data_IF_491894465642
#
_entry.id   IF_491894465642
#
_cell.length_a   1.000
_cell.length_b   1.000
_cell.length_c   1.000
_cell.angle_alpha   90.00
_cell.angle_beta   90.00
_cell.angle_gamma   90.00
#
_symmetry.space_group_name_H-M   'P 1'
#
loop_
_entity.id
_entity.type
_entity.pdbx_description
1 polymer ?
#
# COMPACT_ATOMS: atom_id res chain seq x y z
N UNK A 1 -35.17 -67.41 7.06
CA UNK A 1 -35.35 -66.50 6.01
C UNK A 1 -35.18 -65.12 7.00
N UNK A 2 -33.97 -64.71 6.93
CA UNK A 2 -33.78 -63.49 7.68
C UNK A 2 -33.80 -61.70 6.85
N UNK A 3 -35.25 -61.38 6.94
CA UNK A 3 -35.02 -60.38 6.19
C UNK A 3 -34.11 -59.02 6.60
N UNK A 4 -33.38 -58.52 5.81
CA UNK A 4 -32.28 -57.09 6.19
C UNK A 4 -32.81 -55.85 5.52
N UNK A 5 -33.45 -55.12 6.52
CA UNK A 5 -34.01 -53.91 6.46
C UNK A 5 -32.76 -52.91 5.97
N UNK A 6 -32.61 -52.12 5.09
CA UNK A 6 -31.63 -51.05 4.77
C UNK A 6 -31.72 -50.09 5.43
N UNK A 7 -31.18 -49.17 5.81
CA UNK A 7 -31.52 -47.87 6.71
C UNK A 7 -31.26 -47.52 5.69
N UNK A 8 -31.91 -46.65 4.67
CA UNK A 8 -31.39 -45.42 3.91
C UNK A 8 -30.58 -44.09 4.72
N UNK A 9 -29.92 -43.61 4.75
CA UNK A 9 -29.09 -42.52 5.42
C UNK A 9 -29.51 -40.72 4.75
N UNK A 10 -30.45 -39.94 4.58
CA UNK A 10 -30.51 -39.07 4.42
C UNK A 10 -29.74 -38.11 4.68
N UNK A 11 -28.58 -37.95 3.58
CA UNK A 11 -27.93 -36.43 4.46
C UNK A 11 -27.96 -35.35 3.46
N UNK A 12 -28.85 -34.73 4.34
CA UNK A 12 -29.41 -33.29 3.94
C UNK A 12 -28.21 -32.61 4.01
N UNK A 13 -27.26 -32.31 2.90
CA UNK A 13 -26.47 -31.22 2.58
C UNK A 13 -26.97 -29.58 2.71
N UNK A 14 -26.70 -28.97 4.04
CA UNK A 14 -27.07 -27.96 3.87
C UNK A 14 -25.93 -27.06 3.13
N UNK A 15 -26.46 -26.67 2.63
CA UNK A 15 -25.64 -25.47 1.85
C UNK A 15 -25.72 -23.90 2.28
N UNK A 16 -25.01 -22.89 2.85
CA UNK A 16 -24.92 -21.98 3.30
C UNK A 16 -25.62 -21.10 2.06
N UNK A 17 -26.83 -20.53 2.45
CA UNK A 17 -27.77 -19.80 1.35
C UNK A 17 -27.15 -18.19 1.86
N UNK A 18 -26.49 -18.01 0.83
CA UNK A 18 -25.75 -16.35 0.82
C UNK A 18 -27.41 -15.84 0.52
N UNK A 19 -28.01 -14.98 1.60
CA UNK A 19 -28.95 -13.88 1.36
C UNK A 19 -28.51 -13.20 0.29
N UNK A 20 -28.54 -13.15 -0.62
CA UNK A 20 -28.43 -11.70 -1.65
C UNK A 20 -29.57 -10.72 -1.35
N UNK A 21 -29.47 -9.63 -0.78
CA UNK A 21 -30.55 -8.82 -0.77
C UNK A 21 -31.10 -8.33 -2.14
N UNK A 22 -32.72 -8.52 -1.86
CA UNK A 22 -33.24 -8.18 -3.55
C UNK A 22 -32.86 -6.66 -3.86
N UNK A 23 -32.19 -7.08 -5.07
CA UNK A 23 -31.62 -5.87 -5.85
C UNK A 23 -32.72 -4.27 -6.03
N UNK A 24 -34.07 -5.25 -6.01
CA UNK A 24 -35.03 -3.81 -5.79
C UNK A 24 -35.45 -3.08 -4.62
N UNK A 25 -34.48 -3.27 -3.42
CA UNK A 25 -34.43 -2.40 -1.83
C UNK A 25 -32.96 -1.80 -1.81
N UNK A 26 -31.94 -1.75 -3.07
CA UNK A 26 -30.50 -1.26 -2.83
C UNK A 26 -30.95 0.23 -3.89
N UNK A 27 -30.06 0.94 -3.41
CA UNK A 27 -29.49 2.35 -3.78
C UNK A 27 -28.56 1.84 -4.53
N UNK A 28 -27.66 1.82 -5.62
CA UNK A 28 -26.97 1.66 -6.40
C UNK A 28 -25.81 3.13 -6.75
N UNK A 29 -25.25 3.21 -6.78
CA UNK A 29 -23.88 4.21 -7.46
C UNK A 29 -23.21 3.13 -8.20
N UNK A 30 -22.18 3.52 -9.26
CA UNK A 30 -21.64 3.26 -10.52
C UNK A 30 -20.34 3.89 -10.70
N UNK A 31 -18.99 3.36 -10.51
CA UNK A 31 -17.85 4.27 -10.96
C UNK A 31 -17.40 3.15 -12.02
N UNK A 32 -16.43 4.23 -12.82
CA UNK A 32 -16.11 3.33 -13.49
C UNK A 32 -14.88 4.20 -14.26
N UNK A 33 -13.48 3.85 -14.69
CA UNK A 33 -12.30 4.58 -14.95
C UNK A 33 -12.48 5.37 -16.22
N UNK A 34 -13.40 5.51 -16.97
CA UNK A 34 -14.22 6.18 -17.91
C UNK A 34 -15.11 7.13 -17.65
N UNK A 35 -15.57 7.30 -16.06
CA UNK A 35 -16.72 7.73 -15.80
C UNK A 35 -16.35 9.15 -15.93
N UNK A 36 -17.52 10.28 -15.31
CA UNK A 36 -17.30 11.33 -15.11
C UNK A 36 -18.15 11.35 -13.82
N UNK A 37 -17.38 12.62 -12.65
CA UNK A 37 -17.85 13.16 -11.40
C UNK A 37 -19.58 14.06 -11.22
N UNK A 38 -18.83 14.89 -12.72
CA UNK A 38 -20.32 15.67 -12.46
C UNK A 38 -21.34 14.59 -13.13
N UNK A 39 -21.38 13.30 -13.61
CA UNK A 39 -22.78 12.71 -13.66
C UNK A 39 -23.76 12.36 -12.48
N UNK A 40 -24.62 11.24 -12.25
CA UNK A 40 -25.63 11.59 -11.55
C UNK A 40 -24.63 10.13 -10.66
N UNK A 41 -24.09 9.08 -11.23
CA UNK A 41 -23.54 8.01 -10.41
C UNK A 41 -24.69 6.84 -10.36
N UNK A 42 -25.89 6.98 -11.28
CA UNK A 42 -26.91 6.32 -10.66
C UNK A 42 -26.90 5.29 -12.06
N UNK A 43 -26.55 5.42 -13.10
CA UNK A 43 -26.40 4.30 -14.07
C UNK A 43 -24.95 3.75 -14.22
N UNK A 44 -25.05 2.90 -15.28
CA UNK A 44 -23.55 2.07 -15.36
C UNK A 44 -23.57 1.96 -16.32
N UNK A 45 -24.27 2.64 -17.48
CA UNK A 45 -24.46 3.05 -18.94
C UNK A 45 -23.76 4.66 -19.16
N UNK A 46 -23.49 4.90 -19.89
CA UNK A 46 -22.66 6.07 -20.28
C UNK A 46 -23.84 7.20 -21.12
N UNK A 47 -24.82 7.61 -20.88
CA UNK A 47 -25.52 8.86 -21.81
C UNK A 47 -24.60 10.26 -21.32
N UNK A 48 -23.86 10.95 -21.93
CA UNK A 48 -22.91 11.99 -22.25
C UNK A 48 -23.88 13.01 -21.88
N UNK A 49 -25.20 12.42 -23.04
CA UNK A 49 -25.76 14.29 -23.76
C UNK A 49 -26.79 14.39 -22.33
N UNK A 50 -27.08 13.48 -21.20
CA UNK A 50 -28.36 13.73 -20.26
C UNK A 50 -27.43 13.81 -18.64
N UNK A 51 -26.19 13.46 -18.76
CA UNK A 51 -25.35 13.83 -17.69
C UNK A 51 -25.63 12.14 -16.71
N UNK A 52 -25.48 11.72 -17.54
CA UNK A 52 -26.08 10.24 -16.92
C UNK A 52 -24.55 9.19 -17.05
N UNK A 53 -24.55 8.77 -15.64
CA UNK A 53 -23.40 7.33 -16.11
C UNK A 53 -22.70 7.36 -14.62
N UNK A 54 -21.56 6.40 -15.02
CA UNK A 54 -20.66 6.30 -14.02
C UNK A 54 -19.79 7.36 -13.56
N UNK A 55 -19.47 7.56 -11.84
CA UNK A 55 -18.77 8.38 -11.03
C UNK A 55 -17.05 8.23 -11.98
N UNK A 56 -16.02 8.65 -11.76
CA UNK A 56 -14.53 8.34 -12.36
C UNK A 56 -13.83 8.08 -10.82
N UNK A 57 -14.87 8.56 -9.55
CA UNK A 57 -14.10 8.36 -8.84
C UNK A 57 -14.60 7.65 -7.30
N UNK A 58 -13.72 7.32 -6.06
CA UNK A 58 -14.68 6.59 -5.14
C UNK A 58 -15.14 7.96 -4.30
N UNK A 59 -13.95 8.95 -4.45
CA UNK A 59 -14.24 10.47 -3.54
C UNK A 59 -15.58 11.01 -3.97
N UNK A 60 -16.61 11.08 -5.30
CA UNK A 60 -17.18 11.45 -5.86
C UNK A 60 -18.43 10.82 -5.41
N UNK A 61 -18.72 9.40 -5.59
CA UNK A 61 -19.33 8.35 -4.70
C UNK A 61 -19.54 8.39 -3.34
N UNK A 62 -18.54 8.93 -2.54
CA UNK A 62 -18.68 8.98 -1.13
C UNK A 62 -19.74 10.73 -0.75
N UNK A 63 -19.02 11.54 -1.85
CA UNK A 63 -19.89 12.67 -1.79
C UNK A 63 -21.41 12.87 -2.31
N UNK A 64 -21.43 11.78 -3.15
CA UNK A 64 -23.00 12.32 -3.76
C UNK A 64 -23.63 11.47 -2.60
N UNK A 65 -23.44 10.15 -1.86
CA UNK A 65 -23.89 9.70 -0.94
C UNK A 65 -24.19 10.41 0.53
N UNK A 66 -23.31 11.24 0.88
CA UNK A 66 -23.53 12.54 1.55
C UNK A 66 -24.74 13.95 1.64
N UNK A 67 -24.44 14.39 0.01
CA UNK A 67 -25.47 14.63 -0.69
C UNK A 67 -27.21 14.25 -0.24
N UNK A 68 -26.82 12.54 -0.37
CA UNK A 68 -28.11 11.99 -0.82
C UNK A 68 -28.62 11.99 1.44
N UNK A 69 -27.57 11.79 1.98
CA UNK A 69 -27.94 11.55 3.19
C UNK A 69 -28.56 12.88 4.14
N UNK A 70 -28.00 14.22 3.33
CA UNK A 70 -28.71 15.47 4.15
C UNK A 70 -30.11 15.82 3.30
N UNK A 71 -30.36 15.33 2.73
CA UNK A 71 -32.14 14.74 2.19
C UNK A 71 -32.69 14.37 3.34
N UNK A 72 -32.35 13.29 3.85
CA UNK A 72 -33.11 13.06 4.71
C UNK A 72 -32.60 11.29 5.16
N UNK A 73 -33.39 10.56 5.95
CA UNK A 73 -32.63 8.96 6.69
C UNK A 73 -32.96 8.03 5.00
N UNK A 74 -31.27 7.74 4.85
CA UNK A 74 -31.54 6.58 4.07
C UNK A 74 -32.11 5.28 4.43
N UNK A 75 -33.23 4.82 4.34
CA UNK A 75 -33.81 3.67 5.12
C UNK A 75 -33.36 2.14 4.53
N UNK A 76 -32.36 2.06 3.30
CA UNK A 76 -32.46 1.16 2.49
C UNK A 76 -30.81 1.42 2.43
N UNK A 77 -30.16 -0.22 2.02
CA UNK A 77 -28.76 -0.55 1.41
C UNK A 77 -28.33 0.19 0.91
N UNK A 78 -26.35 1.29 1.05
CA UNK A 78 -26.45 1.50 -0.73
C UNK A 78 -25.37 0.80 -0.93
N UNK A 79 -25.05 0.61 -2.26
CA UNK A 79 -24.06 -0.04 -2.81
C UNK A 79 -23.37 0.67 -3.78
N UNK A 80 -22.52 0.58 -3.73
CA UNK A 80 -20.91 1.38 -5.35
C UNK A 80 -20.40 0.45 -5.52
N UNK A 81 -20.21 0.22 -6.77
CA UNK A 81 -20.13 -0.86 -7.61
C UNK A 81 -19.33 -0.46 -8.43
N UNK A 82 -18.28 -1.07 -8.32
CA UNK A 82 -16.65 -0.37 -9.21
C UNK A 82 -16.30 -1.05 -10.21
N UNK A 83 -16.17 -0.72 -11.50
CA UNK A 83 -16.02 -1.87 -13.16
C UNK A 83 -14.94 -1.94 -12.79
N UNK A 84 -13.91 -2.77 -13.33
CA UNK A 84 -12.74 -3.04 -13.36
C UNK A 84 -11.90 -2.23 -14.08
N UNK A 85 -10.53 -2.27 -13.69
CA UNK A 85 -9.45 -1.19 -14.00
C UNK A 85 -9.00 -0.36 -13.03
N UNK A 86 -7.92 0.53 -13.09
CA UNK A 86 -7.38 1.19 -12.59
C UNK A 86 -7.62 2.48 -11.55
N UNK A 87 -8.06 3.02 -10.75
CA UNK A 87 -8.75 4.41 -9.88
C UNK A 87 -7.15 4.49 -9.21
N UNK A 88 -6.90 5.87 -9.07
CA UNK A 88 -5.96 6.53 -8.72
C UNK A 88 -5.82 7.14 -7.99
N UNK A 89 -5.34 7.14 -6.78
CA UNK A 89 -5.89 8.31 -5.65
C UNK A 89 -4.78 9.00 -5.50
N UNK A 90 -4.77 9.92 -5.75
CA UNK A 90 -3.35 11.35 -5.36
C UNK A 90 -3.20 11.74 -3.78
N UNK A 91 -4.59 11.59 -3.42
CA UNK A 91 -5.20 12.21 -1.67
C UNK A 91 -5.84 10.84 -1.08
N UNK A 92 -5.49 10.78 0.09
CA UNK A 92 -5.92 9.91 1.07
C UNK A 92 -7.91 9.87 0.61
N UNK A 93 -8.63 8.88 0.50
CA UNK A 93 -9.87 9.19 0.96
C UNK A 93 -10.42 8.91 1.93
N UNK A 94 -10.84 9.76 2.79
CA UNK A 94 -11.28 10.02 4.39
C UNK A 94 -12.79 9.40 4.39
N UNK A 95 -12.78 8.74 5.11
CA UNK A 95 -14.36 8.33 5.60
C UNK A 95 -14.12 9.26 7.18
N UNK A 96 -15.36 9.66 7.16
CA UNK A 96 -15.97 10.29 8.73
C UNK A 96 -16.97 9.53 9.22
N UNK A 97 -17.66 9.45 10.62
CA UNK A 97 -18.58 9.04 10.89
C UNK A 97 -20.13 9.35 10.08
N UNK A 98 -20.40 10.46 9.07
CA UNK A 98 -21.44 10.64 8.49
C UNK A 98 -21.26 9.97 7.42
N UNK A 99 -20.00 9.25 6.75
CA UNK A 99 -20.17 8.21 5.77
C UNK A 99 -20.67 6.99 6.51
N UNK A 100 -20.81 6.59 7.15
CA UNK A 100 -21.08 5.34 8.09
C UNK A 100 -22.83 4.71 7.75
N UNK A 101 -22.90 3.89 7.30
CA UNK A 101 -24.30 3.27 6.81
C UNK A 101 -24.70 3.32 8.66
N UNK A 102 -26.27 2.25 8.42
CA UNK A 102 -26.56 1.70 9.52
C UNK A 102 -26.69 0.26 9.53
N UNK A 103 -27.09 -0.44 10.78
CA UNK A 103 -27.11 -2.09 10.62
C UNK A 103 -28.27 -2.59 9.28
N UNK A 104 -29.69 -1.59 9.52
CA UNK A 104 -30.38 -1.78 8.58
C UNK A 104 -30.20 -1.48 6.42
N UNK A 105 -29.30 -0.37 6.94
CA UNK A 105 -29.12 0.08 5.86
C UNK A 105 -27.37 0.18 5.63
N UNK A 106 -26.75 -0.52 5.40
CA UNK A 106 -24.91 -0.53 5.26
C UNK A 106 -24.79 0.30 3.83
N UNK A 107 -23.40 0.77 3.89
CA UNK A 107 -23.10 1.38 2.78
C UNK A 107 -21.95 0.33 2.03
N UNK A 108 -22.08 -0.36 1.41
CA UNK A 108 -21.05 -1.08 0.75
C UNK A 108 -20.74 -0.55 -0.45
N UNK A 109 -18.99 -0.50 -0.64
CA UNK A 109 -18.05 -0.64 -2.37
C UNK A 109 -17.65 -2.28 -2.36
N UNK A 110 -18.28 -2.43 -3.02
CA UNK A 110 -17.68 -3.34 -4.10
C UNK A 110 -17.28 -3.34 -5.40
N UNK A 111 -16.54 -4.33 -6.30
CA UNK A 111 -16.19 -4.75 -7.00
C UNK A 111 -17.93 -4.81 -8.14
N UNK A 112 -17.69 -4.44 -9.09
CA UNK A 112 -19.40 -5.08 -10.50
C UNK A 112 -18.63 -6.75 -10.28
N UNK A 113 -20.07 -7.21 -10.65
CA UNK A 113 -19.22 -8.50 -11.21
C UNK A 113 -18.81 -9.56 -11.76
N UNK A 114 -17.58 -10.59 -11.37
CA UNK A 114 -16.70 -10.58 -12.75
C UNK A 114 -15.98 -9.42 -13.02
N UNK A 115 -15.76 -8.36 -12.33
CA UNK A 115 -14.54 -7.51 -12.56
C UNK A 115 -13.58 -7.38 -11.36
N UNK A 116 -12.74 -6.87 -11.92
CA UNK A 116 -11.31 -6.43 -10.70
C UNK A 116 -11.02 -4.86 -10.79
N UNK A 117 -11.39 -4.16 -10.27
CA UNK A 117 -11.18 -2.72 -9.68
C UNK A 117 -10.04 -3.23 -9.33
N UNK A 118 -8.50 -2.00 -9.72
CA UNK A 118 -7.75 -1.81 -8.61
C UNK A 118 -7.68 -0.42 -8.39
N UNK A 119 -7.85 -0.14 -6.50
CA UNK A 119 -7.20 1.44 -6.06
C UNK A 119 -5.88 1.34 -5.52
N UNK A 120 -5.48 2.29 -6.25
CA UNK A 120 -3.66 2.38 -5.92
C UNK A 120 -3.56 4.12 -5.68
N UNK A 121 -2.41 3.98 -5.14
CA UNK A 121 -2.03 5.46 -4.67
C UNK A 121 -0.31 5.54 -5.63
N UNK A 122 -0.18 4.74 -6.42
CA UNK A 122 0.93 4.58 -6.99
C UNK A 122 0.91 5.92 -8.29
N UNK A 123 2.32 6.33 -8.44
CA UNK A 123 2.07 6.90 -9.80
C UNK A 123 2.66 6.00 -10.65
N UNK A 124 2.42 5.94 -11.84
CA UNK A 124 3.10 5.21 -13.21
C UNK A 124 4.28 5.63 -13.39
N UNK A 125 4.97 4.97 -13.84
CA UNK A 125 6.71 5.27 -14.07
C UNK A 125 6.69 4.84 -15.52
N UNK A 126 7.03 6.38 -16.55
CA UNK A 126 6.70 6.05 -17.68
C UNK A 126 8.37 5.97 -18.70
N UNK A 127 8.81 6.04 -19.86
CA UNK A 127 10.23 6.52 -20.20
C UNK A 127 10.97 6.09 -20.12
N UNK A 128 10.94 4.59 -19.91
CA UNK A 128 12.21 3.65 -19.68
C UNK A 128 13.07 3.24 -21.13
N UNK A 129 14.18 3.28 -20.71
CA UNK A 129 14.90 2.53 -21.96
C UNK A 129 15.56 1.46 -21.54
N UNK A 130 15.96 0.82 -22.20
CA UNK A 130 16.94 -0.42 -22.05
C UNK A 130 18.09 0.43 -22.54
N UNK A 131 19.10 -0.29 -21.71
CA UNK A 131 20.73 0.08 -21.75
C UNK A 131 21.36 -1.14 -22.76
N UNK A 132 22.39 -0.69 -23.14
CA UNK A 132 23.54 -2.07 -23.88
C UNK A 132 23.28 -3.42 -23.21
N UNK A 133 23.34 -3.10 -21.60
CA UNK A 133 22.60 -4.21 -21.02
C UNK A 133 21.21 -4.99 -20.83
N UNK A 134 21.77 -5.20 -19.60
CA UNK A 134 20.36 -6.25 -19.37
C UNK A 134 19.06 -5.28 -18.52
N UNK A 135 19.51 -4.00 -18.26
CA UNK A 135 19.16 -2.94 -17.40
C UNK A 135 18.15 -2.16 -18.32
N UNK A 136 16.76 -1.69 -17.81
CA UNK A 136 16.33 -0.67 -18.34
C UNK A 136 16.29 0.56 -16.77
N UNK A 137 16.61 1.74 -17.71
CA UNK A 137 16.48 3.11 -16.98
C UNK A 137 15.07 4.36 -17.28
N UNK A 138 15.36 5.17 -16.33
CA UNK A 138 14.21 6.16 -16.32
C UNK A 138 14.68 7.00 -15.42
N UNK A 139 14.46 8.09 -15.92
CA UNK A 139 14.64 9.30 -15.12
C UNK A 139 13.37 10.06 -14.46
N UNK A 140 13.41 10.19 -13.43
CA UNK A 140 12.14 10.60 -12.59
C UNK A 140 12.39 11.98 -12.02
N UNK A 141 11.76 13.07 -12.68
CA UNK A 141 12.20 14.62 -12.37
C UNK A 141 11.87 14.83 -10.67
N UNK A 142 11.29 14.28 -10.14
CA UNK A 142 10.39 14.51 -8.72
C UNK A 142 11.13 14.03 -8.13
N UNK A 143 12.13 13.06 -8.39
CA UNK A 143 13.23 12.38 -7.70
C UNK A 143 14.51 12.63 -7.50
N UNK A 144 14.71 13.17 -8.69
CA UNK A 144 15.68 13.79 -9.49
C UNK A 144 16.11 15.19 -8.70
N UNK A 145 15.21 15.71 -8.26
CA UNK A 145 15.22 17.11 -7.58
C UNK A 145 14.64 16.48 -6.23
N UNK A 146 14.62 15.60 -5.79
CA UNK A 146 14.38 15.33 -4.47
C UNK A 146 13.46 15.37 -3.73
N UNK A 147 12.37 16.00 -4.39
CA UNK A 147 10.96 16.26 -4.14
C UNK A 147 10.04 14.93 -4.02
N UNK A 148 10.35 13.61 -4.42
CA UNK A 148 9.73 12.62 -4.12
C UNK A 148 10.72 11.78 -3.74
N UNK A 149 10.36 10.66 -2.93
CA UNK A 149 11.34 9.59 -2.86
C UNK A 149 10.49 8.48 -2.85
N UNK A 150 10.48 7.23 -3.63
CA UNK A 150 9.73 6.21 -3.32
C UNK A 150 9.92 5.05 -2.85
N UNK A 151 9.40 4.07 -2.35
CA UNK A 151 10.21 2.61 -1.19
C UNK A 151 9.36 1.77 -2.04
N UNK A 152 8.82 1.51 -2.69
CA UNK A 152 8.14 0.23 -3.68
C UNK A 152 8.15 0.89 -5.36
N UNK A 153 8.49 -0.10 -5.95
CA UNK A 153 8.29 -0.88 -7.22
C UNK A 153 7.47 -1.81 -7.51
N UNK A 154 6.45 -1.42 -8.58
CA UNK A 154 5.86 -2.94 -8.90
C UNK A 154 5.62 -2.56 -10.39
N UNK A 155 6.29 -3.76 -10.87
CA UNK A 155 5.93 -4.09 -12.44
C UNK A 155 5.32 -5.45 -12.41
N UNK A 156 4.24 -4.66 -13.64
CA UNK A 156 3.39 -5.78 -14.11
C UNK A 156 2.63 -6.31 -12.60
N UNK A 157 2.67 -5.43 -11.84
CA UNK A 157 1.30 -5.73 -10.60
C UNK A 157 2.21 -6.91 -9.52
N UNK A 158 3.50 -7.14 -10.02
CA UNK A 158 4.35 -7.81 -8.93
C UNK A 158 5.15 -6.61 -8.16
N UNK A 159 5.44 -6.41 -6.83
CA UNK A 159 6.60 -5.68 -5.70
C UNK A 159 7.22 -6.43 -6.04
N UNK A 160 9.05 -5.45 -6.67
CA UNK A 160 10.10 -5.39 -6.69
C UNK A 160 11.03 -5.59 -5.86
N UNK A 161 12.09 -6.25 -5.48
CA UNK A 161 12.88 -6.09 -4.81
C UNK A 161 14.33 -4.95 -4.55
N UNK A 162 14.00 -3.86 -4.20
CA UNK A 162 15.49 -3.04 -4.58
C UNK A 162 16.67 -3.95 -4.43
N UNK A 163 17.81 -3.39 -5.62
CA UNK A 163 18.68 -3.56 -5.34
C UNK A 163 19.44 -3.77 -3.69
N UNK A 164 19.62 -4.59 -3.35
CA UNK A 164 20.41 -5.12 -2.03
C UNK A 164 21.48 -6.08 -1.41
N UNK A 165 22.38 -5.59 -0.67
CA UNK A 165 23.42 -6.33 -0.35
C UNK A 165 23.15 -6.35 1.16
N UNK A 166 23.75 -7.92 2.51
CA UNK A 166 23.98 -8.99 1.19
C UNK A 166 22.50 -9.24 0.29
N UNK A 167 22.09 -10.40 -0.68
CA UNK A 167 21.10 -10.90 -1.27
C UNK A 167 20.00 -11.72 -0.35
N UNK A 168 20.76 -12.73 0.10
CA UNK A 168 20.29 -13.90 1.54
C UNK A 168 20.82 -13.32 2.56
N UNK A 169 20.51 -13.23 3.61
CA UNK A 169 20.44 -12.97 5.29
C UNK A 169 20.43 -11.42 5.43
N UNK A 170 21.04 -11.44 6.49
CA UNK A 170 21.80 -10.16 6.99
C UNK A 170 23.27 -9.68 7.44
N UNK A 171 23.35 -8.38 7.36
CA UNK A 171 24.72 -7.78 8.36
C UNK A 171 24.52 -7.80 9.60
N UNK A 172 25.04 -8.23 10.49
CA UNK A 172 25.13 -8.14 12.03
C UNK A 172 25.90 -6.81 12.54
N UNK A 173 25.54 -6.32 13.00
CA UNK A 173 26.58 -5.10 13.78
C UNK A 173 26.92 -5.36 15.09
N UNK A 174 28.52 -4.99 15.06
CA UNK A 174 29.03 -5.20 16.27
C UNK A 174 28.67 -4.21 17.31
N UNK A 175 28.53 -3.12 17.62
CA UNK A 175 27.48 -2.34 18.47
C UNK A 175 27.25 -1.35 17.75
N UNK A 176 27.18 -0.24 18.52
CA UNK A 176 27.08 1.60 17.91
C UNK A 176 28.36 2.20 17.91
N UNK A 177 28.53 2.83 16.96
CA UNK A 177 29.93 3.28 16.44
C UNK A 177 30.75 4.15 17.37
N UNK A 178 30.34 4.33 18.31
CA UNK A 178 31.16 5.26 19.76
C UNK A 178 31.58 4.41 21.12
N UNK A 179 32.78 4.09 21.37
CA UNK A 179 33.16 3.64 22.56
C UNK A 179 31.84 3.95 24.15
N UNK A 180 31.07 3.03 24.28
CA UNK A 180 30.15 3.11 25.35
C UNK A 180 30.74 3.10 26.65
N UNK A 181 32.12 3.14 26.61
CA UNK A 181 32.69 3.81 28.04
C UNK A 181 32.79 4.43 28.44
N UNK A 182 32.46 5.93 27.58
CA UNK A 182 32.74 7.11 27.43
C UNK A 182 31.77 7.84 28.48
N UNK A 183 31.66 8.45 28.98
CA UNK A 183 30.79 9.10 30.26
C UNK A 183 29.89 10.28 29.74
N UNK A 184 29.93 10.64 28.31
CA UNK A 184 29.32 12.12 28.05
C UNK A 184 28.02 11.62 27.21
N UNK A 185 27.32 11.15 28.34
CA UNK A 185 25.63 10.96 28.03
C UNK A 185 25.03 11.28 26.93
N UNK A 186 25.18 12.79 26.81
CA UNK A 186 24.50 13.08 25.62
C UNK A 186 25.28 12.89 24.16
N UNK A 187 26.52 12.91 24.46
CA UNK A 187 27.27 12.77 23.04
C UNK A 187 26.70 11.56 22.27
N UNK A 188 27.09 10.29 23.72
CA UNK A 188 26.88 9.31 23.15
C UNK A 188 25.34 8.57 23.08
N UNK A 189 24.51 9.05 23.43
CA UNK A 189 23.28 9.16 22.98
C UNK A 189 22.83 9.70 21.48
N UNK A 190 23.43 10.64 21.25
CA UNK A 190 23.48 10.68 20.04
C UNK A 190 23.82 9.92 19.05
N UNK A 191 25.57 9.84 19.14
CA UNK A 191 26.60 9.00 17.92
C UNK A 191 26.10 7.43 18.32
N UNK A 192 25.28 7.07 19.07
CA UNK A 192 24.78 5.51 19.29
C UNK A 192 23.63 5.49 18.48
N UNK A 193 22.68 6.66 18.15
CA UNK A 193 21.97 6.66 17.20
C UNK A 193 21.86 6.89 15.60
N UNK A 194 23.29 6.85 15.36
CA UNK A 194 23.68 7.90 14.41
C UNK A 194 24.67 7.27 13.79
N UNK A 195 25.68 6.07 13.83
CA UNK A 195 26.08 5.21 13.89
C UNK A 195 26.34 3.93 14.40
N UNK A 196 27.20 2.97 13.60
CA UNK A 196 27.11 1.54 13.70
C UNK A 196 29.00 0.75 13.35
N UNK A 197 28.97 0.03 14.28
CA UNK A 197 30.28 -0.78 14.05
C UNK A 197 30.10 -1.93 13.11
N UNK A 198 30.47 -1.87 11.74
CA UNK A 198 30.09 -3.06 11.43
C UNK A 198 31.69 -4.40 11.51
N UNK A 199 31.44 -5.22 10.83
CA UNK A 199 32.72 -6.30 10.84
C UNK A 199 33.27 -5.75 9.74
N UNK A 200 34.73 -6.05 9.46
CA UNK A 200 35.48 -5.47 8.06
C UNK A 200 35.37 -6.19 7.34
N UNK A 201 34.54 -7.30 7.15
CA UNK A 201 34.52 -7.95 6.03
C UNK A 201 32.82 -8.12 5.38
N UNK A 202 32.15 -7.15 6.41
CA UNK A 202 31.17 -6.99 5.88
C UNK A 202 31.40 -5.16 5.11
N UNK A 203 31.88 -4.75 5.23
CA UNK A 203 33.02 -3.35 5.02
C UNK A 203 33.14 -3.86 3.01
N UNK A 204 33.76 -4.38 3.23
CA UNK A 204 34.34 -5.21 2.23
C UNK A 204 33.63 -5.93 1.18
N UNK A 205 32.69 -6.16 1.91
CA UNK A 205 31.27 -6.76 0.86
C UNK A 205 30.63 -5.97 0.29
N UNK A 206 30.43 -4.65 1.07
CA UNK A 206 29.50 -3.65 1.12
C UNK A 206 30.12 -2.71 -0.19
N UNK A 207 31.25 -2.60 -0.42
CA UNK A 207 31.74 -1.79 -1.62
C UNK A 207 32.25 -0.73 -1.56
N UNK A 208 31.91 -0.27 -2.49
CA UNK A 208 31.80 1.76 -2.89
C UNK A 208 30.06 1.85 -2.80
N UNK A 209 29.98 2.70 -2.11
CA UNK A 209 28.22 3.06 -1.98
C UNK A 209 27.76 4.08 -2.83
N UNK A 210 26.56 4.33 -3.39
CA UNK A 210 26.33 5.12 -4.39
C UNK A 210 25.66 6.43 -2.97
N UNK A 211 25.92 7.47 -3.62
CA UNK A 211 24.85 9.03 -2.48
C UNK A 211 24.04 8.69 -2.13
N UNK A 212 22.79 8.12 -2.66
CA UNK A 212 21.24 7.37 -2.01
C UNK A 212 21.42 5.76 -1.82
N UNK A 213 22.50 5.25 -1.11
CA UNK A 213 22.40 3.98 -0.53
C UNK A 213 22.02 4.36 0.91
N UNK A 214 20.88 3.60 0.93
CA UNK A 214 20.15 3.38 2.52
C UNK A 214 20.32 2.01 3.73
N UNK A 215 20.78 2.30 4.53
CA UNK A 215 20.68 1.36 5.36
C UNK A 215 19.50 1.44 6.12
N UNK A 216 19.30 -0.50 6.15
CA UNK A 216 18.08 -0.56 7.03
C UNK A 216 18.27 -1.63 8.09
N UNK A 217 17.88 -0.55 9.44
CA UNK A 217 18.45 -1.32 10.70
C UNK A 217 17.20 -1.98 11.37
N UNK A 218 17.37 -3.14 11.48
CA UNK A 218 16.53 -4.45 12.33
C UNK A 218 16.61 -3.79 14.03
N UNK A 219 16.00 -3.42 14.74
CA UNK A 219 16.03 -3.61 15.98
C UNK A 219 14.84 -5.02 16.76
N UNK A 220 15.17 -4.69 17.93
CA UNK A 220 14.56 -5.83 18.35
C UNK A 220 12.93 -5.88 18.27
N UNK A 221 12.60 -4.75 17.71
CA UNK A 221 10.53 -4.62 17.96
C UNK A 221 10.35 -3.95 16.94
N UNK A 222 11.52 -2.85 15.88
CA UNK A 222 11.05 -1.94 15.08
C UNK A 222 12.27 -2.06 14.09
N UNK A 223 12.05 -0.98 12.86
CA UNK A 223 12.74 -1.26 11.44
C UNK A 223 12.87 0.41 11.19
N UNK A 224 14.21 0.72 11.34
CA UNK A 224 14.60 2.11 10.95
C UNK A 224 15.08 2.24 9.42
N UNK A 225 15.55 3.37 8.74
CA UNK A 225 15.85 3.03 7.60
C UNK A 225 16.60 4.99 7.74
N UNK A 226 17.76 4.86 7.05
CA UNK A 226 18.86 5.62 7.49
C UNK A 226 19.39 5.71 5.88
N UNK A 227 19.78 7.03 5.31
CA UNK A 227 20.61 7.16 4.20
C UNK A 227 21.95 7.21 5.21
N UNK A 228 22.77 6.57 4.24
CA UNK A 228 24.36 6.24 4.72
C UNK A 228 25.16 7.30 4.19
N UNK A 229 25.36 8.18 5.24
CA UNK A 229 26.47 9.57 4.95
C UNK A 229 27.88 8.88 4.83
N UNK A 230 28.70 8.23 5.44
CA UNK A 230 29.90 7.52 5.09
C UNK A 230 29.84 6.58 5.33
N UNK A 231 30.97 5.47 5.16
CA UNK A 231 31.76 4.70 5.24
C UNK A 231 32.78 4.62 5.37
N UNK A 232 33.79 4.37 6.73
CA UNK A 232 35.01 4.06 7.00
C UNK A 232 35.56 3.08 7.01
N UNK A 233 36.05 2.20 6.20
CA UNK A 233 36.60 0.83 5.68
C UNK A 233 37.59 0.57 7.20
N UNK A 234 38.41 1.41 7.16
CA UNK A 234 39.61 1.73 8.25
C UNK A 234 39.09 1.37 9.97
N UNK A 235 38.34 2.13 9.79
CA UNK A 235 37.49 1.97 11.36
C UNK A 235 36.36 1.02 10.93
N UNK A 236 36.02 0.51 10.43
CA UNK A 236 34.97 -0.27 10.09
C UNK A 236 33.34 0.67 10.92
N UNK A 237 33.32 1.57 10.51
CA UNK A 237 32.38 2.53 10.65
C UNK A 237 30.98 2.95 9.40
N UNK A 238 29.87 3.29 9.78
CA UNK A 238 29.00 3.15 8.66
C UNK A 238 28.11 4.53 9.69
N UNK A 239 28.02 5.68 9.18
CA UNK A 239 27.74 6.82 9.87
C UNK A 239 26.16 7.13 8.76
N UNK A 240 25.25 7.55 9.48
CA UNK A 240 23.85 7.94 8.96
C UNK A 240 23.72 9.84 9.13
N UNK A 241 22.98 9.81 7.57
CA UNK A 241 22.69 11.20 7.87
C UNK A 241 21.78 11.49 9.08
N UNK A 242 20.79 10.72 9.75
CA UNK A 242 19.49 11.19 10.53
C UNK A 242 19.99 10.29 11.82
N UNK A 243 19.28 10.23 13.17
CA UNK A 243 19.63 9.62 14.21
C UNK A 243 18.30 8.66 13.98
N UNK A 244 18.25 7.60 14.55
CA UNK A 244 17.54 6.25 15.06
C UNK A 244 16.83 6.54 16.44
N UNK A 245 15.35 6.66 16.42
CA UNK A 245 14.75 6.78 17.63
C UNK A 245 15.42 5.99 18.94
N UNK A 246 15.64 4.82 18.49
CA UNK A 246 16.73 3.85 19.62
C UNK A 246 17.89 3.67 18.93
N UNK A 247 19.05 3.89 19.88
CA UNK A 247 20.53 3.17 20.02
C UNK A 247 20.46 2.33 18.97
N UNK A 248 21.72 1.90 18.20
CA UNK A 248 21.54 1.13 16.93
C UNK A 248 22.79 0.01 17.33
N UNK A 249 23.16 -1.42 17.61
CA UNK A 249 24.27 -2.09 18.37
C UNK A 249 23.46 -3.05 19.36
#
# INVERSE_FOLDING_TARGET
>A
MKTRIARLILVILMLPTTVFADPAATVDFHVAPNGNDAWSGRSATIDAARGEGPLATLTAARDKIRLLKQRGPIGKPIRVLLRGGIYRIDEPIRFLPEDSGTREAPIVYAAWPGEKPIVSGGLPIAGWQKTDGPLWTTVIPAVEEGRWYFRQLFVDGGRRTPARTPNDDYFHTVGPGVDWQDKDAARRNVETKKSILCKPEDIAAIGNLDDDAVAVVYHSWTTSRHLVESLDADAALMRFTNPSEWPMG
#
